data_IF_803518902353
#
_entry.id   IF_803518902353
#
_cell.length_a   1.000
_cell.length_b   1.000
_cell.length_c   1.000
_cell.angle_alpha   90.00
_cell.angle_beta   90.00
_cell.angle_gamma   90.00
#
_symmetry.space_group_name_H-M   'P 1'
#
loop_
_entity.id
_entity.type
_entity.pdbx_description
1 polymer ?
#
# COMPACT_ATOMS: atom_id res chain seq x y z
N UNK A 1 10.64 9.74 17.29
CA UNK A 1 11.38 8.12 17.61
C UNK A 1 10.92 7.09 16.73
N UNK A 2 11.57 6.36 15.69
CA UNK A 2 11.60 5.37 15.07
C UNK A 2 10.29 4.55 15.73
N UNK A 3 8.99 4.75 14.98
CA UNK A 3 7.59 3.83 15.93
C UNK A 3 7.81 2.58 15.69
N UNK A 4 8.52 2.06 14.28
CA UNK A 4 8.77 0.62 14.26
C UNK A 4 11.04 0.68 14.18
N UNK A 5 10.82 0.22 15.73
CA UNK A 5 12.56 -0.14 16.66
C UNK A 5 13.03 -1.32 15.48
N UNK A 6 14.03 -0.89 14.56
CA UNK A 6 14.76 -1.76 13.81
C UNK A 6 13.68 -2.56 13.05
N UNK A 7 13.05 -1.66 11.45
CA UNK A 7 12.32 -1.76 10.81
C UNK A 7 13.49 -2.40 9.66
N UNK A 8 13.12 -2.97 8.93
CA UNK A 8 14.40 -3.45 7.85
C UNK A 8 14.17 -3.74 6.71
N UNK A 9 12.88 -3.39 6.37
CA UNK A 9 11.77 -3.87 5.15
C UNK A 9 12.52 -2.85 3.83
N UNK A 10 12.52 -3.12 3.18
CA UNK A 10 12.49 -2.00 1.51
C UNK A 10 11.18 -1.50 1.05
N UNK A 11 10.68 -1.99 1.31
CA UNK A 11 8.82 -1.49 0.76
C UNK A 11 8.02 -2.74 0.67
N UNK A 12 7.22 -3.16 -0.75
CA UNK A 12 6.45 -3.77 -0.88
C UNK A 12 6.97 -4.80 -2.09
N UNK A 13 6.90 -6.22 -1.36
CA UNK A 13 7.49 -7.20 -1.81
C UNK A 13 6.29 -8.18 -2.79
N UNK A 14 6.94 -8.71 -4.35
CA UNK A 14 6.39 -9.08 -4.77
C UNK A 14 6.73 -10.62 -5.11
N UNK A 15 5.91 -12.22 -4.98
CA UNK A 15 6.41 -13.38 -4.69
C UNK A 15 5.34 -14.15 -5.57
N UNK A 16 5.94 -14.74 -6.44
CA UNK A 16 5.25 -15.94 -7.41
C UNK A 16 5.55 -16.96 -5.82
N UNK A 17 3.89 -17.87 -5.97
CA UNK A 17 3.60 -18.76 -5.31
C UNK A 17 3.45 -20.02 -6.24
N UNK A 18 4.20 -21.46 -6.55
CA UNK A 18 3.92 -22.39 -7.05
C UNK A 18 2.53 -22.95 -6.06
N UNK A 19 1.55 -23.28 -6.65
CA UNK A 19 0.79 -23.98 -5.69
C UNK A 19 0.44 -25.30 -5.84
N UNK A 20 1.49 -26.22 -6.70
CA UNK A 20 1.67 -27.50 -6.57
C UNK A 20 2.48 -28.07 -5.72
N UNK A 21 3.99 -27.36 -5.82
CA UNK A 21 4.79 -27.59 -4.93
C UNK A 21 5.20 -26.70 -3.71
N UNK A 22 4.38 -25.54 -3.46
CA UNK A 22 4.87 -24.93 -2.33
C UNK A 22 6.04 -23.68 -2.76
N UNK A 23 6.22 -23.66 -3.90
CA UNK A 23 7.75 -22.89 -4.26
C UNK A 23 7.71 -21.89 -3.83
N UNK A 24 8.35 -20.69 -3.17
CA UNK A 24 8.02 -19.18 -3.40
C UNK A 24 9.12 -18.93 -3.70
N UNK A 25 9.14 -17.60 -4.51
CA UNK A 25 10.24 -16.94 -5.58
C UNK A 25 9.93 -15.43 -4.96
N UNK A 26 10.65 -14.64 -4.84
CA UNK A 26 10.44 -13.14 -5.06
C UNK A 26 10.88 -12.56 -6.25
N UNK A 27 9.93 -11.71 -6.67
CA UNK A 27 10.05 -11.37 -8.25
C UNK A 27 10.33 -10.26 -8.41
N UNK A 28 9.93 -9.18 -6.95
CA UNK A 28 10.39 -7.58 -7.04
C UNK A 28 10.32 -7.15 -5.58
N UNK A 29 10.44 -6.02 -5.94
CA UNK A 29 10.42 -5.10 -4.45
C UNK A 29 10.36 -3.75 -4.47
N UNK A 30 9.71 -2.69 -3.66
CA UNK A 30 9.29 -1.43 -4.58
C UNK A 30 10.66 -0.84 -3.14
N UNK A 31 11.15 0.61 -3.97
CA UNK A 31 11.73 1.14 -3.38
C UNK A 31 11.11 2.96 -2.62
N UNK A 32 10.92 3.65 -1.65
CA UNK A 32 10.85 4.94 -1.80
C UNK A 32 9.34 5.08 -1.19
N UNK A 33 8.76 3.71 -0.37
CA UNK A 33 7.63 3.81 0.22
C UNK A 33 8.21 3.46 1.80
N UNK A 34 7.35 4.57 2.48
CA UNK A 34 7.86 4.45 4.25
C UNK A 34 6.55 3.09 5.12
N UNK A 35 7.32 2.45 5.29
CA UNK A 35 6.53 1.67 6.34
C UNK A 35 4.84 0.97 5.75
N UNK A 36 4.92 0.88 4.36
CA UNK A 36 3.75 0.28 3.36
C UNK A 36 3.19 -1.13 4.63
N UNK A 37 2.89 -0.85 5.54
CA UNK A 37 2.04 -1.63 6.75
C UNK A 37 0.42 -2.52 6.20
N UNK A 38 -0.32 -1.76 5.06
CA UNK A 38 -1.18 -2.55 4.75
C UNK A 38 -1.37 -1.96 2.87
N UNK A 39 -1.65 -2.97 2.09
CA UNK A 39 -1.97 -2.74 0.89
C UNK A 39 -3.56 -3.52 0.21
N UNK A 40 -4.52 -2.97 -0.93
CA UNK A 40 -5.11 -3.58 -1.43
C UNK A 40 -5.08 -3.06 -2.66
N UNK A 41 -5.61 -4.93 -3.11
CA UNK A 41 -5.53 -4.90 -4.67
C UNK A 41 -6.60 -4.77 -4.96
N UNK A 42 -6.83 -3.61 -6.66
CA UNK A 42 -8.31 -3.77 -6.82
C UNK A 42 -7.92 -4.32 -8.36
N UNK A 43 -8.87 -5.85 -8.27
CA UNK A 43 -8.83 -6.61 -9.19
C UNK A 43 -9.48 -5.94 -10.87
N UNK A 44 -10.75 -5.16 -10.41
CA UNK A 44 -11.07 -4.29 -11.46
C UNK A 44 -10.58 -3.56 -11.65
N UNK A 45 -9.90 -2.25 -11.42
CA UNK A 45 -9.08 -1.71 -11.65
C UNK A 45 -7.84 -1.79 -12.24
N UNK A 46 -6.88 -3.10 -11.61
CA UNK A 46 -5.77 -3.73 -12.17
C UNK A 46 -4.63 -2.79 -11.48
N UNK A 47 -5.02 -1.92 -10.43
CA UNK A 47 -4.01 -1.49 -9.38
C UNK A 47 -3.66 -1.91 -7.92
N UNK A 48 -2.58 -2.01 -7.42
CA UNK A 48 -2.20 -1.69 -5.99
C UNK A 48 -2.41 -0.71 -5.61
N UNK A 49 -2.91 -0.40 -4.43
CA UNK A 49 -2.80 0.53 -3.44
C UNK A 49 -2.09 0.62 -1.81
N UNK A 50 -1.52 1.40 -1.49
CA UNK A 50 -0.60 1.10 -0.28
C UNK A 50 -0.76 2.35 0.81
N UNK A 51 -0.87 2.40 1.88
CA UNK A 51 -0.30 3.04 2.66
C UNK A 51 0.88 3.52 3.44
N UNK A 52 1.18 4.74 3.91
CA UNK A 52 2.47 5.30 4.32
C UNK A 52 2.26 5.04 5.97
N UNK A 53 2.57 4.35 6.68
CA UNK A 53 2.15 3.89 8.02
C UNK A 53 3.09 5.18 8.89
N UNK A 54 3.01 6.40 8.99
CA UNK A 54 3.45 7.63 9.53
C UNK A 54 3.21 8.29 10.92
N UNK A 55 3.58 8.10 12.08
CA UNK A 55 3.06 9.14 13.38
C UNK A 55 3.74 10.12 13.68
N UNK A 56 5.15 10.55 12.57
CA UNK A 56 5.73 12.25 13.13
C UNK A 56 4.39 12.96 12.20
N UNK A 57 4.21 12.34 10.50
CA UNK A 57 4.03 13.22 9.55
C UNK A 57 2.48 12.14 9.47
N UNK A 58 1.29 12.86 8.18
CA UNK A 58 0.69 12.77 7.98
C UNK A 58 0.94 11.42 6.57
N UNK A 59 0.34 10.31 7.13
CA UNK A 59 0.36 9.44 6.22
C UNK A 59 0.05 9.71 4.69
N UNK A 60 0.45 8.56 3.66
CA UNK A 60 0.39 8.72 2.57
C UNK A 60 -0.53 7.64 2.08
N UNK A 61 -1.10 7.63 0.68
CA UNK A 61 -2.02 6.70 -0.07
C UNK A 61 -1.12 6.86 -1.30
N UNK A 62 -0.43 5.63 -1.94
CA UNK A 62 -0.25 4.94 -3.20
C UNK A 62 -0.30 4.50 -3.55
N UNK A 63 -0.63 4.98 -5.10
CA UNK A 63 -0.96 3.74 -6.24
C UNK A 63 -0.39 3.22 -6.97
N UNK A 64 -0.24 1.81 -7.42
CA UNK A 64 0.69 1.54 -8.41
C UNK A 64 -0.35 0.78 -9.42
N UNK A 65 0.77 1.08 -10.74
CA UNK A 65 0.31 -0.56 -11.87
C UNK A 65 0.60 -1.05 -11.34
N UNK A 66 0.23 -2.33 -12.18
CA UNK A 66 0.69 -4.03 -11.91
C UNK A 66 0.79 -4.24 -13.45
N UNK A 67 2.28 -4.07 -13.73
CA UNK A 67 3.03 -5.37 -14.85
C UNK A 67 3.27 -6.67 -14.57
N UNK A 68 3.25 -6.99 -15.82
CA UNK A 68 4.42 -8.48 -15.65
C UNK A 68 5.06 -8.77 -14.68
N UNK A 69 4.61 -10.34 -14.15
CA UNK A 69 5.57 -10.45 -13.00
C UNK A 69 5.58 -9.79 -11.81
N UNK A 70 4.40 -9.07 -11.49
CA UNK A 70 3.81 -8.38 -10.08
C UNK A 70 4.85 -7.17 -10.40
N UNK A 71 5.62 -6.91 -10.86
CA UNK A 71 6.30 -5.43 -10.71
C UNK A 71 5.17 -4.65 -10.47
N UNK A 72 5.83 -3.19 -9.67
CA UNK A 72 4.53 -2.11 -9.43
C UNK A 72 5.23 -0.87 -10.34
N UNK A 73 4.83 0.01 -10.87
CA UNK A 73 4.68 1.53 -11.22
C UNK A 73 4.15 2.75 -10.01
N UNK A 74 4.45 2.97 -9.85
CA UNK A 74 3.96 4.38 -8.85
C UNK A 74 3.55 5.13 -10.19
N UNK A 75 1.53 5.17 -9.73
CA UNK A 75 0.56 5.82 -10.84
C UNK A 75 0.48 7.32 -9.89
N UNK A 76 0.29 7.42 -8.57
CA UNK A 76 -0.07 8.62 -7.76
C UNK A 76 0.25 8.67 -6.51
N UNK A 77 0.66 9.45 -5.61
CA UNK A 77 0.60 9.65 -4.07
C UNK A 77 -0.12 10.98 -3.89
N UNK A 78 -0.65 10.69 -2.35
CA UNK A 78 -1.40 11.57 -2.26
C UNK A 78 -1.58 11.97 -0.88
N UNK A 79 -1.66 12.44 0.21
CA UNK A 79 -1.97 12.57 1.95
C UNK A 79 -2.65 12.13 2.00
N UNK A 80 -3.06 11.17 3.48
CA UNK A 80 -4.47 10.84 3.49
C UNK A 80 -4.82 11.68 5.00
N UNK A 81 -4.46 13.24 5.07
CA UNK A 81 -4.59 14.05 5.74
C UNK A 81 -4.32 13.39 7.44
N UNK A 82 -4.23 12.26 7.49
CA UNK A 82 -4.57 11.76 9.08
C UNK A 82 -2.89 11.05 9.62
N UNK A 83 -3.08 10.56 10.53
CA UNK A 83 -1.78 9.87 11.41
C UNK A 83 -1.90 8.79 11.64
N UNK A 84 -0.88 7.57 11.16
CA UNK A 84 -0.55 6.03 11.53
C UNK A 84 -1.67 5.36 10.54
N UNK A 85 -1.56 5.72 9.31
CA UNK A 85 -2.98 5.00 8.39
C UNK A 85 -2.38 4.06 7.85
N UNK A 86 -3.71 3.28 8.58
CA UNK A 86 -3.07 1.43 8.69
C UNK A 86 -4.32 0.82 8.03
N UNK A 87 -5.21 1.05 7.39
CA UNK A 87 -6.47 0.08 6.51
C UNK A 87 -6.29 0.74 5.31
N UNK A 88 -6.69 0.21 4.26
CA UNK A 88 -6.92 0.51 2.98
C UNK A 88 -7.67 -0.08 2.36
N UNK A 89 -8.81 0.48 1.40
CA UNK A 89 -9.90 -0.71 1.14
C UNK A 89 -10.86 0.09 -0.22
N UNK A 90 -11.22 -0.41 -1.30
CA UNK A 90 -11.95 -0.13 -2.31
C UNK A 90 -13.20 -0.14 -1.61
N UNK A 91 -14.36 0.31 -1.83
CA UNK A 91 -15.75 1.19 -1.62
C UNK A 91 -16.10 1.96 -3.31
N UNK A 92 -16.90 1.14 -3.79
CA UNK A 92 -17.68 1.84 -5.19
C UNK A 92 -16.38 2.14 -6.14
N UNK A 93 -16.83 3.44 -6.21
CA UNK A 93 -15.30 4.47 -7.08
C UNK A 93 -15.05 5.56 -6.05
N UNK A 94 -14.67 4.54 -5.34
CA UNK A 94 -13.92 5.46 -4.01
C UNK A 94 -12.88 4.36 -2.96
N UNK A 95 -11.63 4.92 -2.16
CA UNK A 95 -10.59 4.08 -2.20
C UNK A 95 -10.61 5.18 -0.77
N UNK A 96 -11.13 4.59 0.07
CA UNK A 96 -11.14 4.14 1.45
C UNK A 96 -9.96 3.91 2.56
N UNK A 97 -9.04 5.09 3.29
CA UNK A 97 -8.30 5.02 4.34
C UNK A 97 -8.42 5.15 5.45
N UNK A 98 -8.06 4.47 6.43
CA UNK A 98 -8.00 4.42 8.38
C UNK A 98 -7.42 4.63 8.92
N UNK A 99 -7.41 6.02 9.18
CA UNK A 99 -5.87 6.80 10.14
C UNK A 99 -6.16 5.92 11.97
N UNK A 100 -5.33 5.61 12.15
CA UNK A 100 -5.38 5.02 14.00
C UNK A 100 -5.17 6.40 15.06
N UNK A 101 -4.23 6.68 14.42
CA UNK A 101 -3.67 7.80 15.24
C UNK A 101 -4.14 9.02 15.70
N UNK A 102 -5.03 9.60 14.10
CA UNK A 102 -5.88 10.73 14.54
C UNK A 102 -7.27 10.24 14.39
N UNK A 103 -7.79 8.96 14.57
CA UNK A 103 -9.30 8.65 14.45
C UNK A 103 -10.22 8.96 13.29
N UNK A 104 -9.43 9.16 11.94
CA UNK A 104 -9.80 9.97 10.56
C UNK A 104 -10.30 8.91 9.76
N UNK A 105 -11.08 8.99 8.82
CA UNK A 105 -10.87 8.38 7.62
C UNK A 105 -10.89 9.36 6.61
N UNK A 106 -10.37 9.34 5.24
CA UNK A 106 -10.16 9.58 3.96
C UNK A 106 -10.69 8.92 3.04
N UNK A 107 -11.24 9.75 1.79
CA UNK A 107 -12.20 8.56 0.73
C UNK A 107 -11.08 9.84 -0.66
N UNK A 108 -10.70 8.85 -1.39
CA UNK A 108 -10.03 8.88 -2.58
C UNK A 108 -10.92 8.55 -4.00
N UNK A 109 -11.63 9.09 -4.78
CA UNK A 109 -12.25 9.32 -5.80
C UNK A 109 -11.40 8.28 -6.55
N UNK A 110 -11.66 6.63 -6.67
CA UNK A 110 -11.04 6.30 -7.76
C UNK A 110 -11.94 5.84 -8.96
N UNK A 111 -11.74 5.96 -10.15
CA UNK A 111 -12.81 5.62 -11.41
C UNK A 111 -12.09 3.81 -11.69
N UNK A 112 -13.44 3.27 -11.61
CA UNK A 112 -12.86 1.63 -12.14
C UNK A 112 -12.39 1.71 -13.99
#
# INVERSE_FOLDING_TARGET
EDHVPNGCGKGIYAYTLNSETGEIEQTYVTNGITNPTYIHFDAEAGIVCAVEETYDTQGEIISYSVNDGGSLSETSRQSTLGFASCHIESCGDSIIVSSYASGSVASFAHSK
#
